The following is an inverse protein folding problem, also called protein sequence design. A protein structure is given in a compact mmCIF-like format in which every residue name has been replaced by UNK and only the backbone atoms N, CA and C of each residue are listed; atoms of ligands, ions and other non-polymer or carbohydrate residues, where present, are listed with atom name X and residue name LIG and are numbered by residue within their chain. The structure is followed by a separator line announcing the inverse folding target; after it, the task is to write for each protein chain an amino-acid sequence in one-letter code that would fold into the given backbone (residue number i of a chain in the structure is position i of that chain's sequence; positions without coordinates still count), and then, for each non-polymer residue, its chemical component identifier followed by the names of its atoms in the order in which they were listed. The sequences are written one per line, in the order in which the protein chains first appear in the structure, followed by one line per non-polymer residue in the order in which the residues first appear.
data_IF_897785471518
#
_entry.id   IF_897785471518
#
_cell.length_a   1.000
_cell.length_b   1.000
_cell.length_c   1.000
_cell.angle_alpha   90.00
_cell.angle_beta   90.00
_cell.angle_gamma   90.00
#
_symmetry.space_group_name_H-M   'P 1'
#
loop_
_entity.id
_entity.type
_entity.pdbx_description
1 polymer ?
2 non-polymer ?
3 non-polymer ?
4 non-polymer ?
5 water ?
#
# COMPACT_ATOMS: atom_id res chain seq x y z
N UNK A 36 15.37 -1.54 -15.95
CA UNK A 36 16.64 -1.98 -15.42
C UNK A 36 17.53 -0.79 -15.05
N UNK A 37 17.36 0.32 -15.76
CA UNK A 37 18.14 1.53 -15.53
C UNK A 37 17.24 2.57 -14.88
N UNK A 38 17.57 2.97 -13.65
CA UNK A 38 16.72 3.86 -12.88
C UNK A 38 17.26 5.29 -13.04
N UNK A 39 16.40 6.30 -13.15
CA UNK A 39 16.90 7.68 -13.20
C UNK A 39 17.75 7.98 -11.99
N UNK A 40 18.89 8.66 -12.17
CA UNK A 40 19.78 8.96 -11.04
C UNK A 40 19.09 9.61 -9.85
N UNK A 41 18.17 10.56 -10.09
CA UNK A 41 17.50 11.21 -8.98
C UNK A 41 16.63 10.23 -8.17
N UNK A 42 16.27 9.09 -8.75
CA UNK A 42 15.46 8.10 -8.05
C UNK A 42 16.25 6.88 -7.65
N UNK A 43 17.53 6.80 -8.02
CA UNK A 43 18.27 5.55 -7.88
C UNK A 43 18.73 5.38 -6.43
N UNK A 44 18.54 4.18 -5.90
CA UNK A 44 18.96 3.84 -4.54
C UNK A 44 19.94 2.66 -4.60
N UNK A 45 21.25 2.93 -4.62
CA UNK A 45 22.22 1.83 -4.79
C UNK A 45 22.13 0.77 -3.71
N UNK A 46 21.77 1.15 -2.48
CA UNK A 46 21.68 0.16 -1.41
C UNK A 46 20.56 -0.84 -1.71
N UNK A 47 19.42 -0.37 -2.24
CA UNK A 47 18.36 -1.30 -2.61
C UNK A 47 18.88 -2.29 -3.66
N UNK A 48 19.53 -1.76 -4.70
CA UNK A 48 19.94 -2.58 -5.83
C UNK A 48 21.02 -3.59 -5.43
N UNK A 49 21.91 -3.21 -4.53
CA UNK A 49 23.00 -4.10 -4.12
C UNK A 49 22.60 -5.02 -2.97
N UNK A 50 21.78 -4.55 -2.04
CA UNK A 50 21.56 -5.31 -0.81
C UNK A 50 20.13 -5.79 -0.62
N UNK A 51 19.19 -5.45 -1.49
CA UNK A 51 17.81 -5.91 -1.36
C UNK A 51 17.38 -6.61 -2.65
N UNK A 52 17.96 -7.76 -2.96
CA UNK A 52 17.63 -8.43 -4.22
C UNK A 52 16.16 -8.79 -4.32
N UNK A 53 15.58 -8.54 -5.50
CA UNK A 53 14.17 -8.81 -5.73
C UNK A 53 13.84 -10.28 -5.53
N UNK A 54 12.65 -10.54 -4.98
CA UNK A 54 12.06 -11.87 -4.96
C UNK A 54 10.70 -11.84 -5.63
N UNK A 55 10.30 -12.98 -6.20
CA UNK A 55 9.01 -13.13 -6.87
C UNK A 55 8.36 -14.43 -6.46
N UNK A 56 7.13 -14.32 -5.95
CA UNK A 56 6.31 -15.47 -5.57
C UNK A 56 6.01 -16.35 -6.79
N UNK A 57 6.10 -17.68 -6.66
CA UNK A 57 5.89 -18.56 -7.84
C UNK A 57 4.48 -18.53 -8.41
N UNK A 58 3.51 -18.00 -7.68
CA UNK A 58 2.14 -17.96 -8.18
C UNK A 58 1.89 -16.76 -9.08
N UNK A 59 2.90 -15.90 -9.28
CA UNK A 59 2.61 -14.63 -9.92
C UNK A 59 2.00 -14.71 -11.32
N UNK A 60 2.41 -15.65 -12.20
CA UNK A 60 1.74 -15.69 -13.52
C UNK A 60 0.23 -15.88 -13.43
N UNK A 61 -0.24 -16.80 -12.59
CA UNK A 61 -1.68 -16.98 -12.46
C UNK A 61 -2.31 -15.84 -11.66
N UNK A 62 -1.53 -15.25 -10.76
CA UNK A 62 -2.00 -14.09 -10.01
C UNK A 62 -2.34 -12.95 -10.95
N UNK A 63 -1.43 -12.63 -11.87
CA UNK A 63 -1.64 -11.54 -12.82
C UNK A 63 -2.98 -11.67 -13.56
N UNK A 64 -3.22 -12.83 -14.18
CA UNK A 64 -4.44 -12.97 -14.96
C UNK A 64 -5.69 -13.07 -14.08
N UNK A 65 -5.58 -13.74 -12.93
CA UNK A 65 -6.75 -13.90 -12.07
C UNK A 65 -7.24 -12.56 -11.54
N UNK A 66 -6.32 -11.66 -11.19
CA UNK A 66 -6.73 -10.33 -10.75
C UNK A 66 -7.30 -9.52 -11.90
N UNK A 67 -6.66 -9.63 -13.08
CA UNK A 67 -7.19 -8.98 -14.28
C UNK A 67 -8.62 -9.40 -14.54
N UNK A 68 -8.90 -10.70 -14.44
CA UNK A 68 -10.25 -11.20 -14.63
C UNK A 68 -11.18 -10.69 -13.54
N UNK A 69 -10.68 -10.62 -12.30
CA UNK A 69 -11.48 -10.10 -11.19
C UNK A 69 -11.88 -8.65 -11.42
N UNK A 70 -10.92 -7.80 -11.80
CA UNK A 70 -11.23 -6.42 -12.18
C UNK A 70 -12.29 -6.37 -13.27
N UNK A 71 -12.18 -7.27 -14.25
CA UNK A 71 -13.18 -7.35 -15.32
C UNK A 71 -14.53 -7.77 -14.76
N UNK A 72 -14.56 -8.91 -14.06
CA UNK A 72 -15.83 -9.48 -13.64
C UNK A 72 -16.50 -8.66 -12.56
N UNK A 73 -15.73 -7.90 -11.76
CA UNK A 73 -16.36 -7.02 -10.79
C UNK A 73 -16.66 -5.63 -11.36
N UNK A 74 -16.32 -5.39 -12.62
CA UNK A 74 -16.58 -4.11 -13.28
C UNK A 74 -15.90 -2.96 -12.54
N UNK A 75 -14.67 -3.17 -12.11
CA UNK A 75 -13.94 -2.12 -11.41
C UNK A 75 -13.18 -1.20 -12.35
N UNK A 76 -12.99 -1.62 -13.59
CA UNK A 76 -12.46 -0.80 -14.66
C UNK A 76 -13.23 -1.15 -15.92
N UNK A 77 -13.36 -0.21 -16.86
CA UNK A 77 -13.92 -0.57 -18.16
C UNK A 77 -13.09 -1.65 -18.83
N UNK A 78 -13.77 -2.53 -19.57
CA UNK A 78 -13.09 -3.65 -20.22
C UNK A 78 -12.01 -3.17 -21.17
N UNK A 79 -12.23 -2.04 -21.85
CA UNK A 79 -11.19 -1.48 -22.71
C UNK A 79 -9.94 -1.13 -21.92
N UNK A 80 -10.11 -0.45 -20.79
CA UNK A 80 -8.96 -0.04 -19.99
C UNK A 80 -8.28 -1.23 -19.31
N UNK A 81 -9.05 -2.26 -18.93
CA UNK A 81 -8.44 -3.45 -18.36
C UNK A 81 -7.53 -4.11 -19.39
N UNK A 82 -8.06 -4.35 -20.58
CA UNK A 82 -7.30 -5.04 -21.62
C UNK A 82 -6.05 -4.25 -21.99
N UNK A 83 -6.15 -2.92 -22.04
CA UNK A 83 -5.01 -2.12 -22.47
C UNK A 83 -4.02 -1.82 -21.34
N UNK A 84 -4.49 -1.72 -20.09
CA UNK A 84 -3.67 -1.14 -19.03
C UNK A 84 -3.41 -2.06 -17.84
N UNK A 85 -4.31 -2.99 -17.52
CA UNK A 85 -4.22 -3.72 -16.26
C UNK A 85 -2.84 -4.33 -16.03
N UNK A 86 -2.35 -5.11 -17.00
CA UNK A 86 -1.07 -5.79 -16.81
C UNK A 86 0.07 -4.79 -16.65
N UNK A 87 0.08 -3.74 -17.47
CA UNK A 87 1.10 -2.71 -17.42
C UNK A 87 1.08 -1.86 -16.16
N UNK A 88 0.05 -2.00 -15.33
CA UNK A 88 0.00 -1.29 -14.05
C UNK A 88 0.79 -2.02 -12.96
N UNK A 89 1.09 -3.31 -13.16
CA UNK A 89 1.99 -4.08 -12.30
C UNK A 89 1.47 -4.25 -10.86
N UNK A 90 0.16 -4.12 -10.65
CA UNK A 90 -0.35 -4.20 -9.29
C UNK A 90 -0.10 -5.56 -8.68
N UNK A 91 -0.29 -6.64 -9.45
CA UNK A 91 -0.05 -7.95 -8.87
C UNK A 91 1.44 -8.20 -8.65
N UNK A 92 2.29 -7.73 -9.57
CA UNK A 92 3.74 -7.81 -9.36
C UNK A 92 4.14 -7.22 -8.03
N UNK A 93 3.54 -6.07 -7.67
CA UNK A 93 3.90 -5.41 -6.43
C UNK A 93 3.64 -6.32 -5.23
N UNK A 94 2.49 -6.99 -5.21
CA UNK A 94 2.17 -7.89 -4.10
C UNK A 94 2.99 -9.17 -4.16
N UNK A 95 3.20 -9.70 -5.38
CA UNK A 95 3.96 -10.94 -5.54
C UNK A 95 5.44 -10.76 -5.21
N UNK A 96 5.93 -9.53 -5.16
CA UNK A 96 7.31 -9.29 -4.73
C UNK A 96 7.43 -8.99 -3.26
N UNK A 97 6.31 -9.07 -2.53
CA UNK A 97 6.18 -8.59 -1.16
C UNK A 97 5.85 -9.76 -0.23
N UNK A 98 4.68 -10.38 -0.38
CA UNK A 98 4.20 -11.41 0.54
C UNK A 98 4.71 -12.78 0.12
N UNK A 99 6.03 -12.94 0.18
CA UNK A 99 6.63 -14.21 -0.22
C UNK A 99 6.25 -15.30 0.77
N UNK A 100 6.02 -16.51 0.25
CA UNK A 100 5.57 -17.60 1.10
C UNK A 100 4.08 -17.63 1.36
N UNK A 101 3.33 -16.65 0.90
CA UNK A 101 1.90 -16.64 1.15
C UNK A 101 1.23 -17.81 0.43
N UNK A 102 0.21 -18.43 1.04
CA UNK A 102 -0.60 -19.39 0.27
C UNK A 102 -1.18 -18.72 -0.96
N UNK A 103 -1.30 -19.50 -2.04
CA UNK A 103 -1.83 -18.98 -3.30
C UNK A 103 -3.13 -18.21 -3.09
N UNK A 104 -4.08 -18.78 -2.34
CA UNK A 104 -5.37 -18.13 -2.21
C UNK A 104 -5.29 -16.91 -1.29
N UNK A 105 -4.31 -16.86 -0.39
CA UNK A 105 -4.10 -15.66 0.39
C UNK A 105 -3.54 -14.55 -0.49
N UNK A 106 -2.51 -14.88 -1.27
CA UNK A 106 -1.93 -13.87 -2.16
C UNK A 106 -2.96 -13.36 -3.17
N UNK A 107 -3.82 -14.26 -3.67
CA UNK A 107 -4.88 -13.83 -4.58
C UNK A 107 -5.79 -12.80 -3.94
N UNK A 108 -6.22 -13.07 -2.71
CA UNK A 108 -7.08 -12.13 -2.02
C UNK A 108 -6.37 -10.80 -1.78
N UNK A 109 -5.11 -10.86 -1.38
CA UNK A 109 -4.33 -9.65 -1.17
C UNK A 109 -4.21 -8.87 -2.46
N UNK A 110 -3.90 -9.56 -3.56
CA UNK A 110 -3.69 -8.87 -4.82
C UNK A 110 -4.99 -8.25 -5.33
N UNK A 111 -6.11 -8.97 -5.19
CA UNK A 111 -7.39 -8.36 -5.57
C UNK A 111 -7.68 -7.12 -4.73
N UNK A 112 -7.51 -7.23 -3.42
CA UNK A 112 -7.69 -6.08 -2.53
C UNK A 112 -6.76 -4.93 -2.92
N UNK A 113 -5.48 -5.24 -3.22
CA UNK A 113 -4.53 -4.20 -3.58
C UNK A 113 -4.94 -3.50 -4.87
N UNK A 114 -5.39 -4.27 -5.87
CA UNK A 114 -5.90 -3.66 -7.10
C UNK A 114 -7.13 -2.81 -6.80
N UNK A 115 -8.06 -3.33 -5.99
CA UNK A 115 -9.20 -2.53 -5.55
C UNK A 115 -8.73 -1.23 -4.91
N UNK A 116 -7.69 -1.31 -4.08
CA UNK A 116 -7.18 -0.11 -3.40
C UNK A 116 -6.72 0.95 -4.38
N UNK A 117 -6.00 0.55 -5.42
CA UNK A 117 -5.57 1.51 -6.43
C UNK A 117 -6.77 2.13 -7.15
N UNK A 118 -7.78 1.32 -7.43
CA UNK A 118 -8.97 1.84 -8.11
C UNK A 118 -9.73 2.80 -7.19
N UNK A 119 -9.76 2.50 -5.89
CA UNK A 119 -10.40 3.39 -4.92
C UNK A 119 -9.66 4.72 -4.83
N UNK A 120 -8.33 4.68 -4.85
CA UNK A 120 -7.53 5.90 -4.93
C UNK A 120 -7.89 6.70 -6.16
N UNK A 121 -8.18 6.00 -7.27
CA UNK A 121 -8.59 6.68 -8.50
C UNK A 121 -9.97 7.31 -8.36
N UNK A 122 -10.93 6.59 -7.78
CA UNK A 122 -12.27 7.14 -7.58
C UNK A 122 -12.24 8.34 -6.63
N UNK A 123 -11.46 8.23 -5.55
CA UNK A 123 -11.24 9.34 -4.62
C UNK A 123 -10.73 10.57 -5.36
N UNK A 124 -9.74 10.37 -6.23
CA UNK A 124 -9.18 11.47 -7.01
C UNK A 124 -10.20 12.07 -7.96
N UNK A 125 -11.03 11.23 -8.59
CA UNK A 125 -12.00 11.75 -9.55
C UNK A 125 -13.16 12.47 -8.85
N UNK A 126 -13.59 11.95 -7.69
CA UNK A 126 -14.62 12.62 -6.91
C UNK A 126 -14.17 14.00 -6.47
N UNK A 127 -12.89 14.12 -6.11
CA UNK A 127 -12.33 15.41 -5.73
C UNK A 127 -12.31 16.37 -6.92
N UNK A 128 -11.80 15.90 -8.05
CA UNK A 128 -11.64 16.76 -9.22
C UNK A 128 -12.98 17.25 -9.74
N UNK A 129 -14.02 16.42 -9.63
CA UNK A 129 -15.35 16.80 -10.09
C UNK A 129 -16.25 17.27 -8.95
N UNK A 130 -15.70 17.50 -7.77
CA UNK A 130 -16.44 18.07 -6.67
C UNK A 130 -17.60 17.23 -6.18
N UNK A 131 -17.54 15.91 -6.38
CA UNK A 131 -18.65 15.04 -6.01
C UNK A 131 -18.61 14.72 -4.51
N UNK A 132 -18.77 15.78 -3.71
CA UNK A 132 -18.72 15.62 -2.26
C UNK A 132 -19.78 14.67 -1.74
N UNK A 133 -20.98 14.71 -2.34
CA UNK A 133 -22.02 13.79 -1.89
C UNK A 133 -21.72 12.35 -2.27
N UNK A 134 -21.25 12.12 -3.50
CA UNK A 134 -20.88 10.77 -3.89
C UNK A 134 -19.76 10.23 -3.02
N UNK A 135 -18.75 11.05 -2.75
CA UNK A 135 -17.67 10.61 -1.87
C UNK A 135 -18.18 10.31 -0.48
N UNK A 136 -19.01 11.19 0.10
CA UNK A 136 -19.55 10.96 1.44
C UNK A 136 -20.30 9.64 1.51
N UNK A 137 -21.15 9.36 0.52
CA UNK A 137 -21.92 8.12 0.55
C UNK A 137 -21.00 6.90 0.41
N UNK A 138 -20.06 6.95 -0.53
CA UNK A 138 -19.09 5.86 -0.67
C UNK A 138 -18.35 5.60 0.63
N UNK A 139 -17.91 6.67 1.31
CA UNK A 139 -17.19 6.55 2.57
C UNK A 139 -18.02 5.83 3.62
N UNK A 140 -19.29 6.22 3.78
CA UNK A 140 -20.15 5.52 4.72
C UNK A 140 -20.41 4.07 4.31
N UNK A 141 -20.58 3.82 3.01
CA UNK A 141 -20.79 2.46 2.54
C UNK A 141 -19.55 1.59 2.81
N UNK A 142 -18.35 2.16 2.64
CA UNK A 142 -17.14 1.37 2.90
C UNK A 142 -17.03 1.05 4.38
N UNK A 143 -17.30 2.03 5.26
CA UNK A 143 -17.32 1.75 6.69
C UNK A 143 -18.26 0.59 7.02
N UNK A 144 -19.47 0.63 6.46
CA UNK A 144 -20.43 -0.44 6.75
C UNK A 144 -19.97 -1.76 6.15
N UNK A 145 -19.57 -1.75 4.88
CA UNK A 145 -19.14 -2.98 4.22
C UNK A 145 -17.95 -3.60 4.93
N UNK A 146 -17.08 -2.77 5.52
CA UNK A 146 -15.91 -3.29 6.20
C UNK A 146 -16.30 -4.17 7.36
N UNK A 147 -17.37 -3.81 8.08
CA UNK A 147 -17.82 -4.60 9.22
C UNK A 147 -18.70 -5.78 8.85
N UNK A 148 -19.43 -5.69 7.74
CA UNK A 148 -20.33 -6.75 7.28
C UNK A 148 -20.15 -6.89 5.78
N UNK A 149 -19.03 -7.44 5.34
CA UNK A 149 -18.78 -7.52 3.89
C UNK A 149 -19.75 -8.43 3.16
N UNK A 150 -20.22 -9.50 3.80
CA UNK A 150 -21.13 -10.41 3.12
C UNK A 150 -22.42 -9.72 2.67
N UNK A 151 -22.96 -8.85 3.51
CA UNK A 151 -24.15 -8.09 3.16
C UNK A 151 -23.95 -7.17 1.97
N UNK A 152 -22.71 -6.94 1.55
CA UNK A 152 -22.46 -5.99 0.47
C UNK A 152 -21.90 -6.63 -0.79
N UNK A 153 -21.87 -7.97 -0.86
CA UNK A 153 -21.25 -8.66 -2.01
C UNK A 153 -21.91 -8.33 -3.34
N UNK A 154 -23.18 -7.90 -3.35
CA UNK A 154 -23.88 -7.60 -4.59
C UNK A 154 -24.46 -6.19 -4.56
N UNK A 155 -23.80 -5.27 -3.87
CA UNK A 155 -24.23 -3.89 -3.80
C UNK A 155 -24.23 -3.26 -5.19
N UNK A 156 -25.13 -2.28 -5.39
CA UNK A 156 -25.25 -1.59 -6.67
C UNK A 156 -23.95 -0.91 -7.08
N UNK A 157 -23.24 -0.30 -6.13
CA UNK A 157 -21.95 0.32 -6.42
C UNK A 157 -20.91 -0.78 -6.58
N UNK A 158 -20.38 -0.93 -7.79
CA UNK A 158 -19.44 -2.01 -8.04
C UNK A 158 -18.15 -1.83 -7.23
N UNK A 159 -17.77 -0.58 -6.96
CA UNK A 159 -16.60 -0.35 -6.11
C UNK A 159 -16.84 -0.86 -4.69
N UNK A 160 -18.05 -0.69 -4.17
CA UNK A 160 -18.36 -1.25 -2.86
C UNK A 160 -18.45 -2.78 -2.93
N UNK A 161 -19.03 -3.32 -3.99
CA UNK A 161 -19.16 -4.76 -4.07
C UNK A 161 -17.80 -5.43 -4.18
N UNK A 162 -16.91 -4.87 -4.99
CA UNK A 162 -15.56 -5.43 -5.10
C UNK A 162 -14.79 -5.36 -3.79
N UNK A 163 -14.97 -4.27 -3.05
CA UNK A 163 -14.36 -4.16 -1.72
C UNK A 163 -14.85 -5.27 -0.81
N UNK A 164 -16.16 -5.45 -0.74
CA UNK A 164 -16.74 -6.46 0.13
C UNK A 164 -16.24 -7.86 -0.19
N UNK A 165 -16.08 -8.16 -1.47
CA UNK A 165 -15.66 -9.49 -1.88
C UNK A 165 -14.22 -9.78 -1.45
N UNK A 166 -13.33 -8.83 -1.69
CA UNK A 166 -11.95 -9.00 -1.25
C UNK A 166 -11.88 -9.08 0.27
N UNK A 167 -12.62 -8.21 0.98
CA UNK A 167 -12.53 -8.20 2.45
C UNK A 167 -13.11 -9.48 3.03
N UNK A 168 -14.26 -9.94 2.51
CA UNK A 168 -14.81 -11.21 2.97
C UNK A 168 -13.80 -12.34 2.82
N UNK A 169 -13.05 -12.35 1.73
CA UNK A 169 -12.09 -13.44 1.53
C UNK A 169 -10.92 -13.30 2.50
N UNK A 170 -10.48 -12.07 2.77
CA UNK A 170 -9.40 -11.86 3.73
C UNK A 170 -9.81 -12.24 5.14
N UNK A 171 -11.09 -12.07 5.47
CA UNK A 171 -11.63 -12.42 6.77
C UNK A 171 -11.75 -13.94 7.00
N UNK A 172 -11.42 -14.76 6.00
CA UNK A 172 -11.62 -16.20 6.11
C UNK A 172 -10.36 -16.95 6.47
N UNK A 173 -9.24 -16.25 6.68
CA UNK A 173 -7.95 -16.93 6.83
C UNK A 173 -7.53 -17.11 8.29
N UNK A 174 -7.83 -16.13 9.13
CA UNK A 174 -7.37 -16.05 10.50
C UNK A 174 -8.54 -15.76 11.43
N UNK A 175 -8.37 -15.96 12.74
CA UNK A 175 -9.48 -15.78 13.66
C UNK A 175 -10.09 -14.38 13.61
N UNK A 176 -11.29 -14.27 14.17
CA UNK A 176 -12.02 -13.01 14.17
C UNK A 176 -11.28 -11.89 14.87
N UNK A 177 -10.34 -12.21 15.77
CA UNK A 177 -9.56 -11.15 16.41
C UNK A 177 -8.66 -10.44 15.42
N UNK A 178 -8.12 -11.16 14.43
CA UNK A 178 -7.38 -10.49 13.36
C UNK A 178 -8.33 -9.69 12.47
N UNK A 179 -9.50 -10.26 12.13
CA UNK A 179 -10.45 -9.54 11.29
C UNK A 179 -10.84 -8.20 11.92
N UNK A 180 -11.00 -8.19 13.24
CA UNK A 180 -11.40 -6.97 13.93
C UNK A 180 -10.28 -5.94 13.91
N UNK A 181 -9.03 -6.39 14.00
CA UNK A 181 -7.91 -5.47 13.93
C UNK A 181 -7.77 -4.88 12.53
N UNK A 182 -7.90 -5.72 11.49
CA UNK A 182 -7.93 -5.21 10.12
C UNK A 182 -8.99 -4.12 9.96
N UNK A 183 -10.20 -4.38 10.46
CA UNK A 183 -11.28 -3.41 10.31
C UNK A 183 -10.98 -2.12 11.06
N UNK A 184 -10.54 -2.25 12.33
CA UNK A 184 -10.16 -1.06 13.09
C UNK A 184 -9.15 -0.24 12.30
N UNK A 185 -8.14 -0.90 11.76
CA UNK A 185 -7.14 -0.19 10.97
C UNK A 185 -7.76 0.45 9.74
N UNK A 186 -8.64 -0.28 9.03
CA UNK A 186 -9.13 0.28 7.78
C UNK A 186 -10.19 1.36 7.99
N UNK A 187 -10.98 1.27 9.06
CA UNK A 187 -11.83 2.41 9.42
C UNK A 187 -11.00 3.69 9.51
N UNK A 188 -9.81 3.60 10.12
CA UNK A 188 -8.94 4.76 10.21
C UNK A 188 -8.46 5.21 8.83
N UNK A 189 -8.15 4.25 7.94
CA UNK A 189 -7.69 4.60 6.59
C UNK A 189 -8.78 5.38 5.86
N UNK A 190 -10.02 4.86 5.87
CA UNK A 190 -11.14 5.55 5.21
C UNK A 190 -11.21 7.01 5.65
N UNK A 191 -11.10 7.23 6.97
CA UNK A 191 -11.22 8.60 7.49
C UNK A 191 -10.04 9.47 7.10
N UNK A 192 -8.85 8.88 6.93
CA UNK A 192 -7.74 9.66 6.39
C UNK A 192 -8.00 10.06 4.95
N UNK A 193 -8.61 9.18 4.16
CA UNK A 193 -9.03 9.58 2.81
C UNK A 193 -10.03 10.73 2.86
N UNK A 194 -10.94 10.70 3.82
CA UNK A 194 -11.87 11.83 3.94
C UNK A 194 -11.13 13.11 4.29
N UNK A 195 -10.14 13.04 5.17
CA UNK A 195 -9.37 14.24 5.46
C UNK A 195 -8.67 14.74 4.21
N UNK A 196 -8.08 13.83 3.42
CA UNK A 196 -7.47 14.23 2.16
C UNK A 196 -8.49 14.91 1.25
N UNK A 197 -9.72 14.39 1.23
CA UNK A 197 -10.77 15.00 0.42
C UNK A 197 -10.98 16.45 0.85
N UNK A 198 -11.09 16.68 2.16
CA UNK A 198 -11.26 18.04 2.67
C UNK A 198 -10.06 18.92 2.32
N UNK A 199 -8.84 18.39 2.49
CA UNK A 199 -7.64 19.17 2.19
C UNK A 199 -7.62 19.60 0.73
N UNK A 200 -7.93 18.69 -0.19
CA UNK A 200 -7.76 19.01 -1.60
C UNK A 200 -8.86 19.92 -2.12
N UNK A 201 -10.10 19.72 -1.68
CA UNK A 201 -11.16 20.64 -2.11
C UNK A 201 -10.90 22.04 -1.55
N UNK A 202 -10.42 22.14 -0.31
CA UNK A 202 -10.08 23.42 0.28
C UNK A 202 -8.68 23.92 -0.11
N UNK A 203 -7.90 23.13 -0.85
CA UNK A 203 -6.56 23.55 -1.25
C UNK A 203 -5.56 23.65 -0.11
N UNK A 204 -5.75 22.88 0.96
CA UNK A 204 -4.87 22.91 2.12
C UNK A 204 -3.75 21.89 1.93
N UNK A 205 -2.51 22.35 1.96
CA UNK A 205 -1.34 21.49 2.00
C UNK A 205 -0.99 21.26 3.47
N UNK A 206 -1.01 20.02 3.96
CA UNK A 206 -0.71 19.78 5.38
C UNK A 206 0.73 20.14 5.73
N UNK A 207 0.94 20.47 7.00
CA UNK A 207 2.29 20.64 7.50
C UNK A 207 3.09 19.36 7.40
N UNK A 208 4.42 19.50 7.47
CA UNK A 208 5.30 18.34 7.30
C UNK A 208 4.96 17.26 8.32
N UNK A 209 4.91 17.62 9.61
CA UNK A 209 4.61 16.62 10.63
C UNK A 209 3.17 16.14 10.51
N UNK A 210 2.24 17.07 10.25
CA UNK A 210 0.85 16.68 10.00
C UNK A 210 0.78 15.65 8.87
N UNK A 211 1.51 15.92 7.77
CA UNK A 211 1.48 15.01 6.63
C UNK A 211 2.06 13.66 6.98
N UNK A 212 3.22 13.63 7.66
CA UNK A 212 3.82 12.34 7.97
C UNK A 212 2.89 11.48 8.81
N UNK A 213 2.13 12.12 9.70
CA UNK A 213 1.14 11.42 10.49
C UNK A 213 0.01 10.88 9.61
N UNK A 214 -0.53 11.74 8.75
CA UNK A 214 -1.62 11.37 7.85
C UNK A 214 -1.19 10.32 6.83
N UNK A 215 0.07 10.38 6.42
CA UNK A 215 0.58 9.48 5.38
C UNK A 215 0.62 8.04 5.85
N UNK A 216 0.89 7.81 7.14
CA UNK A 216 0.83 6.46 7.68
C UNK A 216 -0.57 5.85 7.55
N UNK A 217 -1.59 6.68 7.40
CA UNK A 217 -2.96 6.20 7.27
C UNK A 217 -3.42 6.14 5.81
N UNK A 218 -3.11 7.16 5.01
CA UNK A 218 -3.51 7.11 3.60
C UNK A 218 -2.75 6.02 2.85
N UNK A 219 -1.48 5.79 3.19
CA UNK A 219 -0.76 4.70 2.57
C UNK A 219 -1.18 3.35 3.13
N UNK A 220 -1.89 3.34 4.27
CA UNK A 220 -2.39 2.12 4.91
C UNK A 220 -1.26 1.24 5.42
N UNK A 221 -0.24 1.88 6.01
CA UNK A 221 0.87 1.19 6.68
C UNK A 221 0.43 -0.05 7.44
N UNK A 222 -0.59 0.11 8.27
CA UNK A 222 -0.94 -0.94 9.22
C UNK A 222 -1.80 -2.02 8.58
N UNK A 223 -2.42 -1.74 7.44
CA UNK A 223 -3.10 -2.80 6.68
C UNK A 223 -2.06 -3.75 6.07
N UNK A 224 -1.05 -3.20 5.38
CA UNK A 224 -0.01 -4.05 4.82
C UNK A 224 0.70 -4.83 5.91
N UNK A 225 0.93 -4.20 7.07
CA UNK A 225 1.52 -4.91 8.20
C UNK A 225 0.62 -6.04 8.70
N UNK A 226 -0.67 -5.74 8.91
CA UNK A 226 -1.63 -6.80 9.26
C UNK A 226 -1.55 -7.97 8.28
N UNK A 227 -1.51 -7.67 6.98
CA UNK A 227 -1.59 -8.75 5.99
C UNK A 227 -0.34 -9.60 5.93
N UNK A 228 0.74 -9.21 6.64
CA UNK A 228 1.88 -10.11 6.77
C UNK A 228 1.47 -11.44 7.42
N UNK A 229 0.46 -11.40 8.32
CA UNK A 229 0.21 -12.52 9.21
C UNK A 229 -0.57 -13.64 8.52
N UNK A 230 -1.62 -13.35 7.74
CA UNK A 230 -2.22 -14.43 6.94
C UNK A 230 -1.24 -14.98 5.90
N UNK A 231 -0.29 -14.16 5.45
CA UNK A 231 0.71 -14.65 4.50
C UNK A 231 1.64 -15.69 5.13
N UNK A 232 1.92 -15.60 6.42
CA UNK A 232 2.71 -16.62 7.09
C UNK A 232 1.86 -17.57 7.91
N UNK A 233 0.54 -17.43 7.85
CA UNK A 233 -0.36 -18.39 8.45
C UNK A 233 -0.60 -18.26 9.93
N UNK A 234 -0.45 -17.07 10.50
CA UNK A 234 -0.43 -17.00 11.96
C UNK A 234 -0.82 -15.61 12.42
N UNK A 235 -1.87 -15.53 13.25
CA UNK A 235 -2.16 -14.27 13.93
C UNK A 235 -1.18 -14.09 15.08
N UNK A 236 -0.43 -13.00 15.05
CA UNK A 236 0.57 -12.81 16.09
C UNK A 236 -0.08 -12.24 17.35
N UNK A 237 0.26 -12.76 18.53
CA UNK A 237 -0.19 -12.13 19.77
C UNK A 237 0.30 -10.69 19.86
N UNK A 238 -0.49 -9.85 20.57
CA UNK A 238 -0.15 -8.44 20.69
C UNK A 238 1.25 -8.24 21.25
N UNK A 239 1.64 -9.07 22.23
CA UNK A 239 2.96 -8.93 22.82
C UNK A 239 4.07 -9.15 21.79
N UNK A 240 3.83 -10.03 20.81
CA UNK A 240 4.84 -10.27 19.78
C UNK A 240 4.88 -9.13 18.78
N UNK A 241 3.73 -8.81 18.18
CA UNK A 241 3.74 -7.80 17.12
C UNK A 241 3.93 -6.39 17.64
N UNK A 242 3.79 -6.16 18.95
CA UNK A 242 4.08 -4.86 19.53
C UNK A 242 5.47 -4.78 20.15
N UNK A 243 6.23 -5.86 20.09
CA UNK A 243 7.64 -5.81 20.46
C UNK A 243 8.31 -4.63 19.74
N UNK A 244 9.17 -3.86 20.41
CA UNK A 244 9.70 -2.65 19.77
C UNK A 244 10.44 -2.90 18.47
N UNK A 245 11.15 -4.02 18.34
CA UNK A 245 11.88 -4.29 17.11
C UNK A 245 10.93 -4.66 15.98
N UNK A 246 9.93 -5.50 16.27
CA UNK A 246 8.91 -5.80 15.28
C UNK A 246 8.20 -4.53 14.82
N UNK A 247 7.73 -3.72 15.78
CA UNK A 247 6.99 -2.51 15.42
C UNK A 247 7.84 -1.55 14.59
N UNK A 248 9.11 -1.38 14.98
CA UNK A 248 9.96 -0.41 14.30
C UNK A 248 10.36 -0.90 12.92
N UNK A 249 10.71 -2.17 12.80
CA UNK A 249 10.94 -2.77 11.47
C UNK A 249 9.70 -2.60 10.59
N UNK A 250 8.51 -2.90 11.14
CA UNK A 250 7.28 -2.77 10.36
C UNK A 250 7.04 -1.34 9.94
N UNK A 251 7.32 -0.38 10.84
CA UNK A 251 7.14 1.02 10.52
C UNK A 251 8.08 1.47 9.40
N UNK A 252 9.37 1.15 9.54
CA UNK A 252 10.35 1.63 8.58
C UNK A 252 10.06 1.08 7.18
N UNK A 253 9.63 -0.18 7.10
CA UNK A 253 9.29 -0.75 5.79
C UNK A 253 8.23 0.10 5.10
N UNK A 254 7.17 0.46 5.82
CA UNK A 254 6.09 1.24 5.23
C UNK A 254 6.50 2.70 5.00
N UNK A 255 7.32 3.28 5.89
CA UNK A 255 7.75 4.65 5.65
C UNK A 255 8.54 4.73 4.37
N UNK A 256 9.45 3.77 4.15
CA UNK A 256 10.16 3.75 2.89
C UNK A 256 9.19 3.65 1.72
N UNK A 257 8.25 2.71 1.80
CA UNK A 257 7.32 2.50 0.69
C UNK A 257 6.55 3.77 0.39
N UNK A 258 6.01 4.44 1.44
CA UNK A 258 5.21 5.65 1.23
C UNK A 258 6.05 6.81 0.73
N UNK A 259 7.21 7.04 1.33
CA UNK A 259 8.00 8.20 0.95
C UNK A 259 8.69 8.00 -0.39
N UNK A 260 9.09 6.76 -0.71
CA UNK A 260 9.60 6.52 -2.06
C UNK A 260 8.50 6.73 -3.09
N UNK A 261 7.28 6.27 -2.80
CA UNK A 261 6.16 6.64 -3.66
C UNK A 261 6.05 8.16 -3.81
N UNK A 262 6.16 8.89 -2.69
CA UNK A 262 6.12 10.35 -2.77
C UNK A 262 7.19 10.87 -3.74
N UNK A 263 8.43 10.38 -3.59
CA UNK A 263 9.50 10.79 -4.48
C UNK A 263 9.18 10.47 -5.94
N UNK A 264 8.66 9.26 -6.19
CA UNK A 264 8.44 8.81 -7.57
C UNK A 264 7.12 9.29 -8.17
N UNK A 265 6.08 9.48 -7.36
CA UNK A 265 4.80 9.94 -7.88
C UNK A 265 4.70 11.46 -7.88
N UNK A 266 5.73 12.16 -7.45
CA UNK A 266 5.70 13.63 -7.39
C UNK A 266 5.33 14.29 -8.72
N UNK A 267 5.89 13.89 -9.88
CA UNK A 267 5.48 14.57 -11.13
C UNK A 267 4.00 14.41 -11.44
N UNK A 268 3.49 13.18 -11.41
CA UNK A 268 2.07 12.92 -11.65
C UNK A 268 1.19 13.66 -10.63
N UNK A 269 1.62 13.70 -9.38
CA UNK A 269 0.79 14.30 -8.35
C UNK A 269 0.77 15.82 -8.46
N UNK A 270 1.92 16.44 -8.77
CA UNK A 270 1.90 17.86 -9.11
C UNK A 270 1.02 18.12 -10.33
N UNK A 271 1.09 17.23 -11.33
CA UNK A 271 0.27 17.40 -12.52
C UNK A 271 -1.21 17.26 -12.22
N UNK A 272 -1.57 16.44 -11.24
CA UNK A 272 -2.96 16.18 -10.93
C UNK A 272 -3.59 17.09 -9.90
N UNK A 273 -2.91 18.17 -9.50
CA UNK A 273 -3.34 19.04 -8.41
C UNK A 273 -3.50 18.27 -7.10
N UNK A 274 -2.69 17.21 -6.94
CA UNK A 274 -2.58 16.53 -5.66
C UNK A 274 -1.74 17.36 -4.72
N UNK A 275 -2.16 17.46 -3.46
CA UNK A 275 -1.41 18.20 -2.45
C UNK A 275 -0.70 17.31 -1.45
N UNK A 276 -1.02 16.02 -1.40
CA UNK A 276 -0.49 15.15 -0.35
C UNK A 276 0.76 14.44 -0.89
N UNK A 277 1.91 14.87 -0.39
CA UNK A 277 3.21 14.40 -0.84
C UNK A 277 4.25 15.13 0.02
N UNK A 278 5.18 14.39 0.64
CA UNK A 278 6.16 14.99 1.53
C UNK A 278 6.90 16.15 0.85
N UNK A 279 7.23 15.99 -0.42
CA UNK A 279 7.89 17.06 -1.15
C UNK A 279 7.06 18.32 -1.19
N UNK A 280 5.75 18.18 -1.41
CA UNK A 280 4.86 19.34 -1.48
C UNK A 280 4.79 20.03 -0.12
N UNK A 281 4.66 19.25 0.96
CA UNK A 281 4.65 19.86 2.29
C UNK A 281 5.95 20.60 2.58
N UNK A 282 7.07 20.09 2.06
CA UNK A 282 8.35 20.75 2.30
C UNK A 282 8.47 22.05 1.51
N UNK A 283 8.08 22.01 0.24
CA UNK A 283 8.07 23.23 -0.57
C UNK A 283 7.15 24.27 0.06
N UNK A 284 5.97 23.85 0.50
CA UNK A 284 4.93 24.78 0.93
C UNK A 284 5.28 25.41 2.28
N UNK A 285 5.71 24.61 3.25
CA UNK A 285 5.84 25.07 4.62
C UNK A 285 7.26 25.30 5.08
N UNK A 286 8.24 24.67 4.43
CA UNK A 286 9.64 24.90 4.76
C UNK A 286 10.34 25.73 3.70
N UNK A 287 9.59 26.23 2.71
CA UNK A 287 10.11 27.15 1.70
C UNK A 287 11.31 26.54 0.96
N UNK A 288 11.19 25.28 0.59
CA UNK A 288 12.21 24.61 -0.21
C UNK A 288 11.87 24.72 -1.69
N UNK A 289 12.91 24.71 -2.52
CA UNK A 289 12.69 24.60 -3.96
C UNK A 289 12.36 23.16 -4.31
N UNK A 290 12.04 22.91 -5.59
CA UNK A 290 11.70 21.55 -6.01
C UNK A 290 12.92 20.63 -5.95
N UNK A 291 14.07 21.12 -6.39
CA UNK A 291 15.29 20.33 -6.32
C UNK A 291 15.69 20.08 -4.87
N UNK A 292 15.48 21.06 -3.99
CA UNK A 292 15.83 20.89 -2.59
C UNK A 292 14.89 19.90 -1.91
N UNK A 293 13.59 19.98 -2.21
CA UNK A 293 12.63 19.08 -1.60
C UNK A 293 12.85 17.65 -2.05
N UNK A 294 13.14 17.45 -3.35
CA UNK A 294 13.46 16.12 -3.85
C UNK A 294 14.67 15.55 -3.11
N UNK A 295 15.69 16.38 -2.87
CA UNK A 295 16.87 15.91 -2.18
C UNK A 295 16.58 15.55 -0.73
N UNK A 296 15.72 16.31 -0.07
CA UNK A 296 15.38 16.01 1.31
C UNK A 296 14.51 14.76 1.42
N UNK A 297 13.59 14.56 0.49
CA UNK A 297 12.81 13.32 0.47
C UNK A 297 13.74 12.13 0.21
N UNK A 298 14.62 12.27 -0.78
CA UNK A 298 15.56 11.21 -1.10
C UNK A 298 16.40 10.81 0.10
N UNK A 299 16.92 11.81 0.82
CA UNK A 299 17.71 11.57 2.03
C UNK A 299 16.89 10.83 3.09
N UNK A 300 15.64 11.24 3.29
CA UNK A 300 14.80 10.59 4.28
C UNK A 300 14.48 9.15 3.87
N UNK A 301 14.31 8.93 2.57
CA UNK A 301 14.14 7.56 2.05
C UNK A 301 15.37 6.73 2.33
N UNK A 302 16.56 7.27 2.04
CA UNK A 302 17.79 6.53 2.25
C UNK A 302 17.99 6.18 3.72
N UNK A 303 17.62 7.09 4.62
CA UNK A 303 17.77 6.82 6.06
C UNK A 303 16.86 5.69 6.53
N UNK A 304 15.63 5.60 5.96
CA UNK A 304 14.77 4.48 6.26
C UNK A 304 15.50 3.17 6.04
N UNK A 305 16.24 3.08 4.93
CA UNK A 305 16.92 1.82 4.60
C UNK A 305 17.92 1.46 5.70
N UNK A 306 18.82 2.38 6.04
CA UNK A 306 19.87 2.03 6.98
C UNK A 306 19.33 1.94 8.41
N UNK A 307 18.28 2.70 8.75
CA UNK A 307 17.58 2.46 10.01
C UNK A 307 16.98 1.06 10.03
N UNK A 308 16.36 0.65 8.92
CA UNK A 308 15.78 -0.69 8.85
C UNK A 308 16.84 -1.77 9.04
N UNK A 309 18.00 -1.60 8.40
CA UNK A 309 19.05 -2.61 8.54
C UNK A 309 19.44 -2.82 9.99
N UNK A 310 19.54 -1.75 10.77
CA UNK A 310 19.89 -1.89 12.18
C UNK A 310 18.78 -2.59 12.96
N UNK A 311 17.53 -2.14 12.82
CA UNK A 311 16.50 -2.76 13.63
C UNK A 311 16.14 -4.15 13.11
N UNK A 312 16.42 -4.44 11.83
CA UNK A 312 16.18 -5.80 11.32
C UNK A 312 16.98 -6.84 12.09
N UNK A 313 18.22 -6.49 12.49
CA UNK A 313 19.01 -7.42 13.30
C UNK A 313 18.34 -7.71 14.63
N UNK A 314 17.79 -6.67 15.28
CA UNK A 314 17.07 -6.85 16.54
C UNK A 314 15.80 -7.66 16.33
N UNK A 315 15.09 -7.41 15.23
CA UNK A 315 13.86 -8.16 14.99
C UNK A 315 14.16 -9.63 14.72
N UNK A 316 15.28 -9.92 14.04
CA UNK A 316 15.62 -11.32 13.82
C UNK A 316 16.16 -11.98 15.08
N UNK A 317 16.89 -11.24 15.92
CA UNK A 317 17.24 -11.76 17.23
C UNK A 317 15.98 -12.10 18.04
N UNK A 318 14.96 -11.24 17.97
CA UNK A 318 13.70 -11.51 18.63
C UNK A 318 13.08 -12.81 18.12
N UNK A 319 13.03 -12.98 16.79
CA UNK A 319 12.49 -14.23 16.25
C UNK A 319 13.27 -15.43 16.78
N UNK A 320 14.60 -15.31 16.87
CA UNK A 320 15.41 -16.40 17.41
C UNK A 320 15.06 -16.69 18.87
N UNK A 321 14.78 -15.64 19.65
CA UNK A 321 14.43 -15.86 21.05
C UNK A 321 13.08 -16.52 21.21
N UNK A 322 12.15 -16.34 20.25
CA UNK A 322 10.84 -16.95 20.38
C UNK A 322 10.91 -18.46 20.34
N UNK A 323 11.92 -19.02 19.66
CA UNK A 323 12.10 -20.47 19.60
C UNK A 323 12.74 -20.92 20.90
N UNK A 324 11.90 -21.06 21.93
CA UNK A 324 12.37 -21.42 23.26
C UNK A 324 12.44 -22.93 23.46
N UNK A 325 11.98 -23.71 22.49
CA UNK A 325 11.97 -25.16 22.58
C UNK A 325 10.59 -25.78 22.42
N UNK A 326 9.53 -25.00 22.58
CA UNK A 326 8.18 -25.52 22.44
C UNK A 326 7.74 -25.48 20.98
N UNK A 327 6.67 -26.23 20.70
CA UNK A 327 6.10 -26.26 19.36
C UNK A 327 5.57 -24.89 18.96
N UNK A 328 4.79 -24.26 19.87
CA UNK A 328 4.23 -22.96 19.56
C UNK A 328 5.33 -21.91 19.39
N UNK A 329 6.42 -22.04 20.15
CA UNK A 329 7.52 -21.12 20.01
C UNK A 329 8.17 -21.20 18.65
N UNK A 330 8.32 -22.42 18.12
CA UNK A 330 8.91 -22.58 16.80
C UNK A 330 8.02 -21.95 15.73
N UNK A 331 6.70 -22.15 15.85
CA UNK A 331 5.77 -21.56 14.89
C UNK A 331 5.78 -20.04 14.96
N UNK A 332 5.71 -19.50 16.18
CA UNK A 332 5.83 -18.06 16.37
C UNK A 332 7.15 -17.53 15.81
N UNK A 333 8.25 -18.23 16.09
CA UNK A 333 9.56 -17.82 15.58
C UNK A 333 9.57 -17.81 14.06
N UNK A 334 9.07 -18.90 13.45
CA UNK A 334 9.02 -18.96 12.01
C UNK A 334 8.17 -17.85 11.41
N UNK A 335 7.04 -17.53 12.05
CA UNK A 335 6.15 -16.53 11.49
C UNK A 335 6.75 -15.13 11.59
N UNK A 336 7.40 -14.80 12.70
CA UNK A 336 8.06 -13.50 12.80
C UNK A 336 9.17 -13.39 11.77
N UNK A 337 9.97 -14.45 11.62
CA UNK A 337 11.03 -14.44 10.60
C UNK A 337 10.45 -14.20 9.21
N UNK A 338 9.40 -14.95 8.85
CA UNK A 338 8.76 -14.74 7.56
C UNK A 338 8.31 -13.29 7.40
N UNK A 339 7.65 -12.74 8.42
CA UNK A 339 7.10 -11.40 8.31
C UNK A 339 8.20 -10.34 8.16
N UNK A 340 9.24 -10.42 8.99
CA UNK A 340 10.37 -9.51 8.87
C UNK A 340 11.06 -9.68 7.51
N UNK A 341 11.17 -10.93 7.05
CA UNK A 341 11.62 -11.18 5.68
C UNK A 341 10.81 -10.42 4.64
N UNK A 342 9.49 -10.41 4.80
CA UNK A 342 8.65 -9.69 3.84
C UNK A 342 8.68 -8.18 4.07
N UNK A 343 8.85 -7.72 5.31
CA UNK A 343 9.12 -6.29 5.50
C UNK A 343 10.30 -5.85 4.66
N UNK A 344 11.32 -6.71 4.56
CA UNK A 344 12.48 -6.39 3.74
C UNK A 344 12.13 -6.46 2.27
N UNK A 345 11.35 -7.49 1.87
CA UNK A 345 10.97 -7.62 0.47
C UNK A 345 10.19 -6.41 -0.02
N UNK A 346 9.41 -5.77 0.86
CA UNK A 346 8.64 -4.59 0.47
C UNK A 346 9.54 -3.52 -0.14
N UNK A 347 10.74 -3.35 0.42
CA UNK A 347 11.69 -2.36 -0.11
C UNK A 347 11.96 -2.59 -1.60
N UNK A 348 12.37 -3.80 -1.97
CA UNK A 348 12.70 -4.07 -3.38
C UNK A 348 11.45 -4.10 -4.27
N UNK A 349 10.37 -4.69 -3.79
CA UNK A 349 9.15 -4.71 -4.58
C UNK A 349 8.67 -3.29 -4.91
N UNK A 350 8.62 -2.42 -3.90
CA UNK A 350 8.15 -1.06 -4.14
C UNK A 350 9.11 -0.30 -5.05
N UNK A 351 10.42 -0.45 -4.82
CA UNK A 351 11.40 0.23 -5.64
C UNK A 351 11.19 -0.07 -7.13
N UNK A 352 11.28 -1.35 -7.51
CA UNK A 352 11.16 -1.70 -8.92
C UNK A 352 9.75 -1.46 -9.46
N UNK A 353 8.72 -1.55 -8.63
CA UNK A 353 7.36 -1.26 -9.07
C UNK A 353 7.22 0.16 -9.61
N UNK A 354 7.86 1.14 -8.96
CA UNK A 354 7.68 2.52 -9.39
C UNK A 354 8.40 2.81 -10.69
N UNK A 355 9.34 1.95 -11.09
CA UNK A 355 10.02 2.12 -12.37
C UNK A 355 9.43 1.24 -13.47
N UNK A 356 8.59 0.27 -13.13
CA UNK A 356 7.93 -0.60 -14.07
C UNK A 356 6.48 -0.23 -14.35
N UNK A 357 5.75 0.26 -13.35
CA UNK A 357 4.30 0.44 -13.52
C UNK A 357 3.99 1.62 -14.44
N UNK A 358 3.00 1.42 -15.31
CA UNK A 358 2.49 2.54 -16.09
C UNK A 358 1.77 3.60 -15.27
N UNK A 359 1.46 3.32 -14.00
CA UNK A 359 0.71 4.27 -13.20
C UNK A 359 1.43 5.61 -13.07
N UNK A 360 2.76 5.64 -13.11
CA UNK A 360 3.50 6.86 -12.82
C UNK A 360 4.13 7.51 -14.04
N UNK A 361 3.90 6.97 -15.25
CA UNK A 361 4.52 7.48 -16.47
C UNK A 361 3.73 8.67 -17.02
N UNK A 362 3.73 9.75 -16.23
CA UNK A 362 2.98 10.95 -16.58
C UNK A 362 3.44 11.54 -17.90
N UNK A 363 4.69 11.28 -18.29
CA UNK A 363 5.23 11.85 -19.52
C UNK A 363 4.68 11.19 -20.79
N UNK A 364 3.92 10.11 -20.67
CA UNK A 364 3.40 9.39 -21.84
C UNK A 364 1.91 9.60 -22.04
N UNK A 365 1.33 10.62 -21.40
CA UNK A 365 -0.11 10.86 -21.45
C UNK A 365 -0.41 12.11 -22.26
N UNK A 366 -1.49 12.06 -23.04
CA UNK A 366 -1.93 13.24 -23.78
C UNK A 366 -2.37 14.34 -22.83
N UNK A 367 -3.02 13.98 -21.72
CA UNK A 367 -3.41 14.92 -20.68
C UNK A 367 -2.70 14.49 -19.40
N UNK A 368 -1.75 15.32 -18.95
CA UNK A 368 -0.94 14.96 -17.79
C UNK A 368 -1.73 14.98 -16.49
N UNK A 369 -2.87 15.67 -16.46
CA UNK A 369 -3.71 15.68 -15.26
C UNK A 369 -4.73 14.55 -15.22
N UNK A 370 -4.89 13.81 -16.33
CA UNK A 370 -5.85 12.71 -16.42
C UNK A 370 -5.15 11.42 -16.84
N UNK A 371 -4.76 10.56 -15.90
CA UNK A 371 -4.11 9.29 -16.26
C UNK A 371 -5.05 8.43 -17.10
N UNK A 372 -4.53 7.81 -18.16
CA UNK A 372 -5.42 7.09 -19.10
C UNK A 372 -6.19 5.93 -18.48
N UNK A 373 -5.82 5.47 -17.28
CA UNK A 373 -6.39 4.29 -16.66
C UNK A 373 -7.51 4.61 -15.65
N UNK A 374 -7.81 5.89 -15.41
CA UNK A 374 -8.94 6.24 -14.54
C UNK A 374 -10.12 6.61 -15.43
N UNK A 375 -11.33 6.41 -14.91
CA UNK A 375 -12.55 6.72 -15.64
C UNK A 375 -12.87 8.21 -15.53
X LIG B 1 1.70 8.97 -4.41
X LIG C 1 -2.90 8.72 -5.51
X LIG D 1 -4.04 8.77 -2.47
X LIG E 1 -2.28 -1.81 16.80
X LIG E 1 -1.35 -1.15 17.78
X LIG E 1 -1.32 -2.50 15.87
X LIG E 1 -3.16 -2.82 17.48
X LIG E 1 -3.08 -0.78 16.04
X LIG F 1 -0.20 6.87 -5.95
X LIG F 1 -1.37 7.68 -6.43
X LIG F 1 0.07 5.71 -6.91
X LIG F 1 1.04 7.74 -5.88
X LIG F 1 -0.59 6.21 -4.26
X LIG F 1 -0.99 7.59 -3.11
X LIG F 1 0.17 8.58 -3.19
X LIG F 1 -2.31 8.19 -3.56
X LIG F 1 -1.12 6.95 -1.76
X LIG F 1 0.52 5.57 -3.71
X LIG F 1 -1.82 5.30 -4.30
X LIG F 1 -1.56 4.03 -3.49
X LIG F 1 -1.60 4.30 -2.08
#
# INVERSE_FOLDING_TARGET
MGSSHHHHHHSSGLVPRGSHMVHAFPHGTTATPTAIAVPPSLRLPVIEAAFPRQLHPYWPKLQETTRTWLLEKRLMPADKVEEYADGLCYTDLMAGYYLGAPDEVLQAIADYSAWFFVWDDRHDRDIVHGRAGAWRRLRGLLHTALDSPGDHLHHEDTLVAGFADSVRRLYAFLPATWNARFARHFHTVIEAYDREFHNRTRGIVPGVEEYLELRRLTFAHWIWTDLLEPSSGCELPDAVRKHPAYRRAALLSQEFAAWYNDLCSLPKEIAGDEVHNLGISLITHHSLTLEEAIGEVRRRVEECITEFLAVERDALRFADELADGTVRGKELSGAVRANVGNMRNWFSSVYWFHHESGRYMVDSWDDRSTPPYVNNEAAGEK
MG MG
MG MG
MG MG
SO4 S O1 O2 O3 O4
210 P1 O2 O3 O5 C7 P8 O9 O10 O12 O14 C16 C19 N22
#
